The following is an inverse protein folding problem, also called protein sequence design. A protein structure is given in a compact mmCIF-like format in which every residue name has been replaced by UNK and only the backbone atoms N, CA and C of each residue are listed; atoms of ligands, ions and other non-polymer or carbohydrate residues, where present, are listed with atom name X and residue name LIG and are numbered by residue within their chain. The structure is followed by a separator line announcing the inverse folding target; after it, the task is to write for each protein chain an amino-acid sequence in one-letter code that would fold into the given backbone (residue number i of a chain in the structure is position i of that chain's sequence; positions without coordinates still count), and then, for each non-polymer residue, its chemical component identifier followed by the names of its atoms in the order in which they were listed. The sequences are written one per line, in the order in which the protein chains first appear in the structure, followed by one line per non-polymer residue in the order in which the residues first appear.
data_IF_547000615217
#
_entry.id   IF_547000615217
#
_cell.length_a   1.000
_cell.length_b   1.000
_cell.length_c   1.000
_cell.angle_alpha   90.00
_cell.angle_beta   90.00
_cell.angle_gamma   90.00
#
_symmetry.space_group_name_H-M   'P 1'
#
loop_
_entity.id
_entity.type
_entity.pdbx_description
1 polymer ?
#
# COMPACT_ATOMS: atom_id res chain seq x y z
N UNK A 1 11.74 -15.69 -19.65
CA UNK A 1 10.02 -15.03 -19.07
C UNK A 1 9.82 -15.29 -17.80
N UNK A 2 9.08 -14.22 -17.38
CA UNK A 2 8.55 -14.08 -16.38
C UNK A 2 7.48 -14.53 -15.96
N UNK A 3 7.33 -15.66 -14.63
CA UNK A 3 6.03 -16.19 -14.97
C UNK A 3 5.60 -15.73 -13.20
N UNK A 4 4.26 -15.58 -13.94
CA UNK A 4 3.11 -14.45 -12.96
C UNK A 4 1.70 -15.41 -12.52
N UNK A 5 1.33 -15.07 -11.77
CA UNK A 5 0.26 -15.53 -11.20
C UNK A 5 -0.48 -14.48 -10.90
N UNK A 6 -1.72 -13.54 -11.09
CA UNK A 6 -2.73 -12.71 -10.91
C UNK A 6 -3.65 -13.33 -9.93
N UNK A 7 -4.17 -12.48 -9.17
CA UNK A 7 -5.03 -13.16 -7.77
C UNK A 7 -5.93 -11.43 -7.31
N UNK A 8 -6.87 -11.32 -8.10
CA UNK A 8 -7.98 -10.68 -7.73
C UNK A 8 -9.50 -10.94 -7.43
N UNK A 9 -10.12 -10.62 -6.32
CA UNK A 9 -11.63 -10.97 -6.69
C UNK A 9 -12.50 -10.36 -8.37
N UNK A 10 -11.37 -9.12 -8.54
CA UNK A 10 -12.49 -8.76 -9.25
C UNK A 10 -11.79 -9.27 -10.98
N UNK A 11 -13.08 -10.08 -11.64
CA UNK A 11 -12.72 -10.59 -12.67
C UNK A 11 -12.42 -9.66 -14.23
N UNK A 12 -13.11 -8.66 -13.71
CA UNK A 12 -12.57 -7.11 -14.90
C UNK A 12 -10.94 -6.56 -14.68
N UNK A 13 -10.50 -6.61 -13.60
CA UNK A 13 -9.16 -6.29 -12.83
C UNK A 13 -8.34 -7.64 -14.09
N UNK A 14 -8.50 -8.60 -13.45
CA UNK A 14 -7.68 -9.91 -13.81
C UNK A 14 -8.09 -10.15 -15.40
N UNK A 15 -8.63 -9.97 -16.30
CA UNK A 15 -8.94 -9.93 -16.99
C UNK A 15 -8.15 -8.40 -18.60
N UNK A 16 -8.30 -7.97 -17.74
CA UNK A 16 -7.24 -6.11 -18.13
C UNK A 16 -6.11 -6.34 -17.48
N UNK A 17 -5.41 -6.83 -16.64
CA UNK A 17 -4.00 -7.10 -15.87
C UNK A 17 -3.42 -8.52 -16.95
N UNK A 18 -4.51 -9.43 -17.32
CA UNK A 18 -3.67 -10.53 -18.61
C UNK A 18 -3.87 -10.14 -19.69
N UNK A 19 -4.67 -9.25 -19.90
CA UNK A 19 -4.65 -9.01 -21.77
C UNK A 19 -3.34 -7.83 -21.63
N UNK A 20 -3.15 -7.16 -21.21
CA UNK A 20 -1.74 -6.44 -21.08
C UNK A 20 -0.57 -7.12 -20.75
N UNK A 21 -0.62 -7.63 -19.78
CA UNK A 21 0.88 -8.85 -19.74
C UNK A 21 0.99 -9.67 -20.63
N UNK A 22 -0.37 -9.95 -21.19
CA UNK A 22 0.13 -11.03 -22.36
C UNK A 22 0.61 -10.36 -23.92
N UNK A 23 0.70 -9.30 -23.73
CA UNK A 23 1.99 -8.33 -25.14
C UNK A 23 3.52 -8.09 -24.57
N UNK A 24 3.68 -8.62 -23.37
CA UNK A 24 4.97 -8.26 -22.96
C UNK A 24 5.71 -9.53 -23.15
N UNK A 25 6.74 -9.30 -24.30
CA UNK A 25 7.36 -10.55 -24.73
C UNK A 25 8.21 -11.37 -23.66
N UNK A 26 8.39 -10.86 -22.41
CA UNK A 26 9.00 -11.31 -21.39
C UNK A 26 8.30 -11.53 -20.08
N UNK A 27 7.11 -11.40 -19.74
CA UNK A 27 6.10 -12.24 -19.32
C UNK A 27 5.18 -13.45 -19.73
N UNK A 28 4.99 -13.98 -18.46
CA UNK A 28 4.14 -15.14 -18.78
C UNK A 28 2.70 -15.31 -17.73
N UNK A 29 1.44 -15.24 -18.23
CA UNK A 29 0.42 -15.09 -17.04
C UNK A 29 0.59 -16.54 -16.99
N UNK A 30 0.45 -17.42 -15.85
CA UNK A 30 0.34 -18.58 -15.68
C UNK A 30 -0.70 -19.15 -15.25
N UNK A 31 -1.44 -18.54 -14.64
CA UNK A 31 -2.44 -19.06 -13.66
C UNK A 31 -3.39 -17.51 -12.96
N UNK A 32 -4.93 -17.58 -12.90
CA UNK A 32 -5.07 -16.62 -12.51
C UNK A 32 -5.65 -17.51 -10.91
N UNK A 33 -6.65 -16.46 -9.75
CA UNK A 33 -7.13 -17.20 -8.79
C UNK A 33 -8.25 -15.95 -8.23
N UNK A 34 -9.49 -16.10 -7.51
CA UNK A 34 -10.36 -15.23 -7.32
C UNK A 34 -10.72 -15.23 -5.94
N UNK A 35 -9.31 -15.26 -5.15
CA UNK A 35 -9.33 -15.17 -3.78
C UNK A 35 -7.42 -15.84 -3.41
N UNK A 36 -7.40 -15.24 -1.78
CA UNK A 36 -6.03 -15.38 -1.35
C UNK A 36 -5.35 -17.15 -1.26
N UNK A 37 -7.33 -18.06 -0.85
CA UNK A 37 -6.84 -19.40 -0.91
C UNK A 37 -6.65 -20.00 -1.60
N UNK A 38 -7.34 -19.99 -2.84
CA UNK A 38 -7.25 -20.14 -4.69
C UNK A 38 -5.56 -20.26 -4.55
N UNK A 39 -5.38 -18.57 -4.41
CA UNK A 39 -3.77 -17.78 -4.78
C UNK A 39 -3.02 -18.71 -4.09
N UNK A 40 -2.89 -19.27 -3.03
CA UNK A 40 -2.07 -19.92 -2.31
C UNK A 40 -2.00 -21.32 -3.05
N UNK A 41 -3.17 -22.36 -3.00
CA UNK A 41 -3.13 -23.18 -3.85
C UNK A 41 -2.39 -23.39 -5.35
N UNK A 42 -2.80 -22.39 -5.87
CA UNK A 42 -2.25 -22.16 -7.38
C UNK A 42 -0.82 -21.52 -7.65
N UNK A 43 -0.10 -21.09 -6.21
CA UNK A 43 1.11 -20.91 -6.56
C UNK A 43 1.87 -22.13 -5.80
N UNK A 44 1.60 -23.29 -5.67
CA UNK A 44 2.16 -24.29 -4.98
C UNK A 44 2.00 -25.25 -5.84
N UNK A 45 1.13 -24.98 -6.84
CA UNK A 45 0.93 -25.99 -8.15
C UNK A 45 2.02 -25.12 -9.31
N UNK A 46 1.77 -23.85 -9.55
CA UNK A 46 2.29 -23.12 -10.87
C UNK A 46 3.42 -22.93 -10.43
N UNK A 47 4.27 -22.58 -9.38
CA UNK A 47 5.52 -22.74 -8.98
C UNK A 47 5.62 -20.90 -9.93
N UNK A 48 5.15 -19.69 -9.92
CA UNK A 48 5.08 -18.20 -10.27
C UNK A 48 6.31 -17.63 -10.04
N UNK A 49 7.14 -16.95 -10.81
CA UNK A 49 8.02 -16.06 -9.97
C UNK A 49 7.43 -15.14 -9.12
N UNK A 50 6.35 -14.28 -9.84
CA UNK A 50 5.77 -12.98 -9.04
C UNK A 50 4.49 -13.46 -8.73
N UNK A 51 4.03 -13.09 -7.82
CA UNK A 51 2.47 -13.32 -7.67
C UNK A 51 1.88 -11.73 -7.58
N UNK A 52 1.06 -10.99 -8.43
CA UNK A 52 0.38 -9.82 -7.97
C UNK A 52 -0.63 -10.14 -7.51
N UNK A 53 -0.94 -9.67 -6.07
CA UNK A 53 -2.40 -10.12 -5.01
C UNK A 53 -2.63 -8.32 -4.63
N UNK A 54 -4.32 -8.67 -4.77
CA UNK A 54 -5.32 -7.77 -4.32
C UNK A 54 -4.80 -8.04 -3.04
N UNK A 55 -4.89 -7.07 -2.13
CA UNK A 55 -5.01 -7.44 -0.12
C UNK A 55 -6.06 -7.11 -0.42
N UNK A 56 -7.66 -6.99 -0.48
CA UNK A 56 -8.94 -7.06 -0.49
C UNK A 56 -9.91 -7.96 -0.89
N UNK A 57 -9.64 -9.31 -0.60
CA UNK A 57 -10.46 -10.53 -1.13
C UNK A 57 -11.14 -11.10 -0.08
N UNK A 58 -12.45 -11.34 -0.80
CA UNK A 58 -13.43 -12.37 0.49
C UNK A 58 -12.84 -13.66 0.73
N UNK A 59 -13.15 -14.02 1.97
CA UNK A 59 -12.20 -15.20 2.76
C UNK A 59 -11.28 -14.87 3.37
N UNK A 60 -10.04 -15.74 2.31
CA UNK A 60 -8.66 -15.31 2.83
C UNK A 60 -8.14 -13.95 2.08
N UNK A 61 -7.87 -13.08 3.06
CA UNK A 61 -7.37 -11.59 2.34
C UNK A 61 -5.95 -11.55 1.75
N UNK A 62 -5.39 -11.09 0.80
CA UNK A 62 -4.05 -11.36 0.48
C UNK A 62 -3.13 -10.95 1.56
N UNK A 63 -2.67 -10.41 2.45
CA UNK A 63 -1.92 -10.41 3.37
C UNK A 63 -1.97 -12.00 4.31
N UNK A 64 -2.96 -12.44 4.51
CA UNK A 64 -2.91 -14.02 4.82
C UNK A 64 -2.16 -14.59 3.76
N UNK A 65 -3.11 -14.58 2.67
CA UNK A 65 -2.44 -15.40 1.75
C UNK A 65 -0.51 -15.44 1.55
N UNK A 66 0.04 -14.04 2.02
CA UNK A 66 0.94 -14.13 1.69
C UNK A 66 2.05 -14.50 3.08
N UNK A 67 1.63 -14.33 4.15
CA UNK A 67 1.64 -15.14 5.16
C UNK A 67 1.88 -16.56 5.15
N UNK A 68 0.79 -16.97 4.60
CA UNK A 68 0.90 -18.99 3.76
C UNK A 68 1.66 -19.09 2.82
N UNK A 69 1.94 -17.98 2.04
CA UNK A 69 3.17 -18.92 1.08
C UNK A 69 4.88 -18.33 1.77
N UNK A 70 4.46 -17.37 2.55
CA UNK A 70 5.92 -17.14 3.26
C UNK A 70 6.22 -18.81 4.42
N UNK A 71 5.23 -19.15 4.70
CA UNK A 71 4.70 -19.98 5.58
C UNK A 71 5.42 -21.58 5.42
N UNK A 72 4.65 -21.72 3.76
CA UNK A 72 5.10 -23.31 3.38
C UNK A 72 6.27 -22.57 2.53
N UNK A 73 7.47 -21.58 2.41
CA UNK A 73 8.18 -21.55 1.75
C UNK A 73 8.22 -21.49 0.46
N UNK A 74 7.24 -20.84 -0.15
CA UNK A 74 7.18 -20.46 -1.60
C UNK A 74 8.26 -19.51 -2.10
N UNK A 75 8.84 -20.04 -3.16
CA UNK A 75 9.74 -18.57 -3.24
C UNK A 75 9.40 -17.72 -4.34
N UNK A 76 8.13 -17.69 -4.23
CA UNK A 76 7.17 -16.47 -5.20
C UNK A 76 7.29 -15.29 -4.64
N UNK A 77 7.91 -14.40 -5.33
CA UNK A 77 7.97 -13.04 -4.84
C UNK A 77 6.60 -12.28 -4.97
N UNK A 78 6.11 -11.72 -3.78
CA UNK A 78 4.75 -11.01 -3.75
C UNK A 78 4.83 -9.70 -4.15
N UNK A 79 4.38 -8.87 -5.09
CA UNK A 79 3.80 -7.56 -5.46
C UNK A 79 2.07 -7.28 -5.00
N UNK A 80 1.99 -6.28 -3.99
CA UNK A 80 0.79 -6.27 -3.75
C UNK A 80 0.24 -5.42 -4.95
N UNK A 81 -1.05 -5.63 -5.34
CA UNK A 81 -2.06 -4.38 -6.30
C UNK A 81 -2.92 -3.72 -5.24
N UNK A 82 -2.99 -3.11 -5.10
CA UNK A 82 -4.32 -2.40 -4.18
C UNK A 82 -4.99 -1.01 -4.77
N UNK A 83 -6.08 -0.55 -4.27
CA UNK A 83 -6.95 0.83 -4.36
C UNK A 83 -6.25 1.70 -3.32
N UNK A 84 -6.20 3.00 -4.12
CA UNK A 84 -5.99 3.67 -3.28
C UNK A 84 -6.40 4.35 -1.49
N UNK A 85 -7.52 3.88 -1.63
CA UNK A 85 -8.55 3.71 -0.25
C UNK A 85 -7.55 2.52 0.87
N UNK A 86 -7.05 1.81 0.07
CA UNK A 86 -6.34 0.59 1.09
C UNK A 86 -4.86 1.19 1.79
N UNK A 87 -4.56 2.19 1.79
CA UNK A 87 -3.40 2.47 2.15
C UNK A 87 -2.93 2.01 3.29
N UNK A 88 -3.69 2.20 4.31
CA UNK A 88 -3.57 1.51 5.63
C UNK A 88 -3.21 -0.34 5.40
N UNK A 89 -3.53 -1.16 4.18
CA UNK A 89 -2.81 -2.43 4.15
C UNK A 89 -1.26 -2.30 3.28
N UNK A 90 -0.60 -1.16 3.06
CA UNK A 90 0.78 -1.23 2.55
C UNK A 90 1.80 -1.82 3.42
N UNK A 91 1.82 -1.49 4.61
CA UNK A 91 2.69 -1.09 5.62
C UNK A 91 2.66 -2.41 6.57
N UNK A 92 1.25 -3.00 6.76
CA UNK A 92 1.73 -4.57 7.15
C UNK A 92 1.36 -5.81 6.24
N UNK A 93 1.50 -5.46 4.97
CA UNK A 93 2.12 -6.34 3.97
C UNK A 93 3.05 -6.64 3.62
N UNK A 94 4.13 -5.11 3.41
CA UNK A 94 5.62 -4.92 3.38
C UNK A 94 5.70 -5.80 5.10
N UNK A 95 5.40 -5.61 5.58
CA UNK A 95 5.97 -6.77 7.12
C UNK A 95 5.91 -8.34 6.92
N UNK A 96 4.38 -8.67 6.05
CA UNK A 96 4.16 -9.77 6.13
C UNK A 96 5.17 -10.55 5.21
N UNK A 97 5.72 -10.13 4.52
CA UNK A 97 7.31 -10.01 3.32
C UNK A 97 6.81 -9.88 1.84
N UNK A 98 5.44 -8.79 1.33
CA UNK A 98 5.48 -8.13 0.49
C UNK A 98 6.75 -7.87 -0.16
N UNK A 99 7.01 -8.37 -1.94
CA UNK A 99 8.18 -7.23 -2.16
C UNK A 99 8.16 -6.05 -2.77
N UNK A 100 7.04 -5.55 -2.70
CA UNK A 100 6.62 -4.05 -2.84
C UNK A 100 5.35 -4.12 -3.40
N UNK A 101 4.13 -2.92 -3.57
CA UNK A 101 2.86 -2.60 -3.81
C UNK A 101 2.61 -1.63 -4.88
N UNK A 102 1.82 -1.40 -5.60
CA UNK A 102 1.64 -0.57 -7.00
C UNK A 102 -0.16 -0.70 -6.41
N UNK A 103 -0.19 0.61 -7.16
CA UNK A 103 -1.99 1.01 -7.32
C UNK A 103 -2.77 0.39 -8.20
N UNK A 104 -3.89 0.34 -8.34
CA UNK A 104 -5.01 -0.33 -9.86
C UNK A 104 -4.78 0.37 -10.45
N UNK A 105 -4.56 2.07 -10.55
CA UNK A 105 -4.82 3.11 -11.16
C UNK A 105 -3.12 3.59 -11.68
N UNK A 106 -1.89 2.10 -11.74
CA UNK A 106 -0.57 2.28 -12.09
C UNK A 106 -0.77 1.97 -14.31
N UNK A 107 -0.25 3.05 -14.53
CA UNK A 107 0.02 2.87 -15.64
C UNK A 107 1.06 1.60 -16.27
N UNK A 108 -0.12 0.98 -17.12
CA UNK A 108 0.82 -0.24 -17.80
C UNK A 108 1.74 -0.52 -18.16
N UNK A 109 2.55 0.21 -18.48
CA UNK A 109 3.82 -0.19 -18.41
C UNK A 109 4.80 0.16 -17.30
N UNK A 110 4.27 0.96 -16.14
CA UNK A 110 5.03 0.82 -15.11
C UNK A 110 4.91 -0.26 -13.88
N UNK A 111 3.26 -0.77 -14.65
CA UNK A 111 3.22 -2.31 -13.78
C UNK A 111 4.36 -3.45 -14.40
N UNK A 112 4.30 -3.26 -15.54
CA UNK A 112 5.39 -4.15 -15.99
C UNK A 112 7.05 -4.12 -15.33
N UNK A 113 7.58 -2.80 -15.42
CA UNK A 113 8.83 -2.13 -14.64
C UNK A 113 8.71 -2.92 -13.53
N UNK A 114 7.44 -2.79 -13.21
CA UNK A 114 7.62 -3.60 -11.18
C UNK A 114 7.93 -4.68 -10.97
N UNK A 115 7.05 -5.74 -11.98
CA UNK A 115 7.28 -6.89 -11.99
C UNK A 115 8.49 -7.24 -12.29
N UNK A 116 9.18 -6.75 -13.50
CA UNK A 116 10.69 -6.70 -13.66
C UNK A 116 11.62 -6.48 -12.39
N UNK A 117 11.24 -5.50 -11.80
CA UNK A 117 12.27 -5.46 -10.28
C UNK A 117 11.39 -6.33 -9.59
N UNK A 118 10.74 -6.61 -8.74
CA UNK A 118 10.55 -7.90 -8.15
C UNK A 118 11.21 -8.55 -8.43
N UNK A 119 10.81 -9.51 -9.81
CA UNK A 119 11.67 -10.78 -10.28
C UNK A 119 12.60 -10.38 -10.21
N UNK A 120 13.84 -9.03 -10.34
CA UNK A 120 15.24 -8.98 -9.78
C UNK A 120 15.50 -8.91 -8.45
N UNK A 121 14.69 -9.20 -7.48
CA UNK A 121 15.09 -9.20 -6.61
C UNK A 121 14.79 -7.89 -5.59
N UNK A 122 14.42 -6.90 -6.23
CA UNK A 122 14.21 -5.47 -5.87
C UNK A 122 13.20 -5.44 -4.94
N UNK A 123 12.83 -4.16 -3.86
CA UNK A 123 12.10 -4.34 -2.83
C UNK A 123 11.60 -2.88 -3.72
N UNK A 124 10.36 -2.49 -3.73
CA UNK A 124 9.43 -1.14 -4.71
C UNK A 124 8.89 -0.93 -3.71
N UNK A 125 9.38 0.28 -2.94
CA UNK A 125 9.11 1.13 -1.83
C UNK A 125 8.93 2.72 -2.56
N UNK A 126 7.48 3.12 -2.08
CA UNK A 126 7.28 4.76 -2.34
C UNK A 126 8.26 5.43 -1.22
N UNK A 127 8.76 6.18 -0.97
CA UNK A 127 9.70 7.13 -0.19
C UNK A 127 8.94 7.12 1.04
N UNK A 128 7.32 7.38 0.90
CA UNK A 128 6.03 8.03 2.07
C UNK A 128 6.31 6.48 3.07
N UNK A 129 6.57 5.11 2.28
CA UNK A 129 6.06 4.24 2.78
C UNK A 129 7.14 3.63 3.77
N UNK A 130 8.37 3.62 3.12
CA UNK A 130 9.65 3.56 3.62
C UNK A 130 9.74 4.37 4.85
N UNK A 131 9.34 5.78 4.69
CA UNK A 131 9.85 6.29 6.41
C UNK A 131 8.54 5.76 7.18
N UNK A 132 7.40 5.77 7.30
CA UNK A 132 6.02 4.63 7.63
C UNK A 132 7.05 3.55 8.44
N UNK A 133 7.71 2.49 7.76
CA UNK A 133 7.94 1.25 8.16
C UNK A 133 9.27 1.59 9.16
N UNK A 134 10.41 2.65 9.13
CA UNK A 134 11.22 3.03 9.34
C UNK A 134 10.84 3.99 11.00
N UNK A 135 9.61 4.80 10.93
CA UNK A 135 9.26 5.29 12.44
C UNK A 135 8.83 4.25 12.93
N UNK A 136 7.80 3.01 13.00
CA UNK A 136 7.63 2.41 13.30
C UNK A 136 8.35 1.10 14.63
N UNK A 137 9.81 0.70 13.99
CA UNK A 137 10.60 -0.08 14.66
C UNK A 137 11.78 1.04 15.71
N UNK A 138 11.46 1.99 15.76
CA UNK A 138 11.30 3.12 16.69
C UNK A 138 11.07 2.64 18.46
N UNK A 139 10.02 2.10 17.96
CA UNK A 139 8.61 2.06 19.15
C UNK A 139 9.24 0.79 20.03
N UNK A 140 10.29 0.09 19.72
CA UNK A 140 10.73 -1.54 20.61
C UNK A 140 11.67 -1.13 21.84
N UNK A 141 12.48 0.22 21.81
CA UNK A 141 12.67 0.14 23.22
C UNK A 141 12.88 1.67 23.38
N UNK A 142 12.42 1.83 24.97
CA UNK A 142 13.20 2.95 25.39
C UNK A 142 11.62 4.37 25.44
N UNK A 143 11.49 4.34 26.37
CA UNK A 143 10.65 5.80 27.08
C UNK A 143 11.05 6.66 27.45
N UNK A 144 10.31 7.64 26.70
CA UNK A 144 11.02 9.24 26.70
C UNK A 144 9.26 9.89 26.56
N UNK A 145 8.89 10.70 27.73
CA UNK A 145 8.10 11.62 27.94
C UNK A 145 7.53 12.25 26.49
N UNK A 146 5.91 12.11 26.36
CA UNK A 146 5.22 13.48 25.79
C UNK A 146 5.37 13.87 24.77
N UNK A 147 5.21 13.69 23.58
CA UNK A 147 4.75 13.73 22.07
C UNK A 147 3.93 12.85 21.84
N UNK A 148 2.49 13.31 21.29
CA UNK A 148 1.78 12.43 20.26
C UNK A 148 1.82 11.88 19.14
N UNK A 149 0.92 11.06 18.80
CA UNK A 149 1.43 9.78 17.93
C UNK A 149 2.00 10.63 17.02
N UNK A 150 2.96 9.93 16.00
CA UNK A 150 4.35 10.14 15.23
C UNK A 150 4.36 10.73 14.05
N UNK A 151 3.56 11.92 14.28
CA UNK A 151 3.26 12.92 12.88
C UNK A 151 4.44 14.09 12.66
N UNK A 152 5.02 13.82 11.47
CA UNK A 152 5.92 14.96 10.58
C UNK A 152 5.32 16.73 11.23
N UNK A 153 6.62 16.96 10.97
CA UNK A 153 5.89 18.51 11.34
C UNK A 153 5.21 18.98 10.32
N UNK A 154 5.32 18.57 8.82
CA UNK A 154 4.68 19.18 8.13
C UNK A 154 3.02 18.62 8.26
N UNK A 155 2.73 17.26 8.62
CA UNK A 155 1.60 16.44 8.89
C UNK A 155 1.01 17.21 9.96
N UNK A 156 1.82 17.74 11.33
CA UNK A 156 1.10 18.26 11.87
C UNK A 156 0.83 19.98 11.79
N UNK A 157 1.12 20.78 10.73
CA UNK A 157 0.57 21.89 10.02
C UNK A 157 -0.22 21.61 9.01
N UNK A 158 -0.02 20.58 8.41
CA UNK A 158 -1.61 20.45 7.87
C UNK A 158 -2.25 19.99 8.62
N UNK A 159 -2.45 19.43 9.51
CA UNK A 159 -3.52 19.09 10.54
C UNK A 159 -4.19 19.74 11.54
N UNK A 160 -3.26 20.82 12.02
CA UNK A 160 -3.69 21.97 12.14
C UNK A 160 -4.84 23.15 11.36
N UNK A 161 -4.46 23.28 9.75
CA UNK A 161 -4.97 24.18 8.87
C UNK A 161 -6.15 23.42 8.59
N UNK A 162 -6.35 21.70 8.83
CA UNK A 162 -7.64 20.78 8.59
C UNK A 162 -9.19 21.24 9.78
N UNK A 163 -8.08 21.57 10.94
CA UNK A 163 -8.29 21.93 12.57
C UNK A 163 -9.30 23.43 12.11
N UNK A 164 -8.68 24.29 11.38
CA UNK A 164 -9.56 26.06 11.33
C UNK A 164 -10.21 25.34 9.79
N UNK A 165 -10.68 24.27 9.57
CA UNK A 165 -11.36 23.66 8.58
C UNK A 165 -11.28 24.23 7.15
N UNK A 166 -9.90 24.86 6.32
CA UNK A 166 -9.57 24.78 5.39
C UNK A 166 -9.78 23.77 5.09
N UNK A 167 -9.84 24.20 2.88
CA UNK A 167 -10.26 22.75 2.42
C UNK A 167 -8.44 22.81 1.80
N UNK A 168 -8.27 21.45 0.88
CA UNK A 168 -6.78 20.90 0.45
C UNK A 168 -6.47 21.99 -0.17
N UNK A 169 -7.29 22.91 -1.07
CA UNK A 169 -6.40 23.82 -2.08
C UNK A 169 -6.43 24.81 -1.09
N UNK A 170 -6.57 25.41 -0.29
CA UNK A 170 -6.19 26.52 1.14
C UNK A 170 -5.26 25.92 1.25
N UNK A 171 -5.29 25.05 2.24
CA UNK A 171 -3.77 24.77 2.65
C UNK A 171 -2.53 24.07 1.79
N UNK A 172 -3.26 23.89 0.65
CA UNK A 172 -1.91 24.13 -0.63
C UNK A 172 -1.12 25.39 -0.69
N UNK A 173 -2.32 26.04 -1.09
CA UNK A 173 -1.47 27.36 -0.73
C UNK A 173 -0.82 28.24 0.48
N UNK A 174 -1.44 28.01 1.30
CA UNK A 174 -1.04 28.59 2.54
C UNK A 174 0.43 27.62 3.18
N UNK A 175 0.86 26.67 2.29
CA UNK A 175 1.76 26.03 2.41
C UNK A 175 2.37 25.95 1.41
N UNK A 176 2.78 26.36 0.09
CA UNK A 176 3.09 26.10 -1.01
C UNK A 176 3.47 25.16 -1.64
N UNK A 177 2.32 24.17 -1.23
CA UNK A 177 2.44 22.57 -2.13
C UNK A 177 1.80 22.75 -3.38
N UNK A 178 1.06 21.90 -3.96
CA UNK A 178 0.28 21.68 -5.17
C UNK A 178 -0.88 20.62 -3.64
N UNK A 179 -2.45 20.84 -4.74
CA UNK A 179 -2.89 20.00 -4.47
C UNK A 179 -3.23 18.34 -4.18
N UNK A 180 -2.12 18.02 -4.80
CA UNK A 180 -2.21 16.76 -4.63
C UNK A 180 -0.92 16.08 -3.58
N UNK A 181 -0.29 17.11 -3.29
CA UNK A 181 0.56 16.54 -2.20
C UNK A 181 0.19 16.63 -0.52
N UNK A 182 -0.87 18.11 -0.64
CA UNK A 182 -2.00 17.62 0.55
C UNK A 182 -2.61 16.98 0.62
N UNK A 183 -3.50 16.26 -0.34
CA UNK A 183 -4.30 14.88 -0.14
C UNK A 183 -3.16 13.97 0.14
N UNK A 184 -2.43 13.81 0.36
CA UNK A 184 -1.17 12.73 0.47
C UNK A 184 -0.66 13.20 1.94
N UNK A 185 -0.35 14.12 1.89
CA UNK A 185 -0.17 14.59 3.90
C UNK A 185 -1.60 14.27 4.55
N UNK A 186 -2.83 14.50 3.92
CA UNK A 186 -4.56 14.29 4.76
C UNK A 186 -4.22 12.69 4.88
N UNK A 187 -4.19 11.63 3.66
CA UNK A 187 -4.06 10.45 3.74
C UNK A 187 -3.26 9.75 4.93
N UNK A 188 -1.90 10.40 5.09
CA UNK A 188 -1.03 9.86 5.93
C UNK A 188 -1.16 10.23 7.00
N UNK A 189 -1.74 11.41 7.56
CA UNK A 189 -2.37 11.62 8.84
C UNK A 189 -3.17 10.80 9.41
N UNK A 190 -4.42 10.81 8.57
CA UNK A 190 -5.76 9.76 9.17
C UNK A 190 -4.78 8.40 9.19
N UNK A 191 -4.22 7.64 8.70
CA UNK A 191 -3.30 6.26 8.57
C UNK A 191 -2.89 6.31 10.08
N UNK A 192 -1.98 7.41 10.19
CA UNK A 192 -0.91 7.52 11.47
C UNK A 192 -2.04 7.76 12.73
N UNK A 193 -3.37 8.51 12.61
CA UNK A 193 -3.97 8.73 13.66
C UNK A 193 -4.92 7.95 13.85
N UNK A 194 -5.23 6.57 13.06
CA UNK A 194 -6.41 5.01 13.21
C UNK A 194 -7.73 6.26 12.77
N UNK A 195 -7.97 7.33 11.76
CA UNK A 195 -9.26 8.50 11.99
C UNK A 195 -9.82 7.74 10.41
N UNK A 196 -11.14 7.90 10.30
CA UNK A 196 -11.74 7.62 9.05
C UNK A 196 -12.02 8.33 8.52
N UNK A 197 -12.20 9.60 8.66
CA UNK A 197 -12.14 10.50 8.23
C UNK A 197 -11.83 12.27 8.56
N UNK A 198 -11.85 13.16 7.22
CA UNK A 198 -11.20 14.61 7.60
C UNK A 198 -11.94 15.18 8.47
N UNK A 199 -13.23 15.09 8.83
CA UNK A 199 -14.03 15.27 10.01
C UNK A 199 -13.53 14.95 11.65
N UNK A 200 -13.08 13.55 11.86
CA UNK A 200 -12.32 13.07 12.79
C UNK A 200 -11.20 13.55 13.03
N UNK A 201 -10.22 13.60 11.73
CA UNK A 201 -9.00 14.64 12.24
C UNK A 201 -9.21 15.91 12.75
N UNK A 202 -10.16 16.46 11.98
CA UNK A 202 -10.24 17.90 12.72
C UNK A 202 -10.78 17.82 14.25
N UNK A 203 -11.52 16.94 14.54
CA UNK A 203 -12.10 17.15 16.16
C UNK A 203 -10.91 16.35 16.88
N UNK A 204 -9.94 15.38 16.03
CA UNK A 204 -8.49 15.08 17.36
C UNK A 204 -7.81 16.15 16.89
N UNK A 205 -7.77 17.09 15.85
CA UNK A 205 -6.87 18.32 16.30
C UNK A 205 -7.03 19.15 17.76
N UNK A 206 -9.00 19.36 17.68
CA UNK A 206 -8.88 20.29 18.48
C UNK A 206 -8.85 19.87 20.25
N UNK A 207 -9.56 18.37 20.04
CA UNK A 207 -8.72 17.77 21.28
C UNK A 207 -7.80 17.41 21.98
N UNK A 208 -6.62 18.09 21.21
CA UNK A 208 -5.10 17.75 21.48
C UNK A 208 -4.47 19.33 21.49
N UNK A 209 -5.59 19.87 21.64
CA UNK A 209 -4.72 21.90 21.50
C UNK A 209 -3.84 21.75 20.68
N UNK A 210 -4.48 21.66 19.16
CA UNK A 210 -3.51 21.78 18.10
C UNK A 210 -4.33 23.29 17.10
N UNK A 211 -5.35 23.93 17.77
CA UNK A 211 -5.51 25.18 17.19
C UNK A 211 -5.83 25.93 18.78
N UNK A 212 -5.61 27.05 18.47
CA UNK A 212 -5.85 28.39 19.59
C UNK A 212 -7.33 28.55 19.30
#
# INVERSE_FOLDING_TARGET
MIRVLLVDDHQVVRRGLRTFLEVQDDIEVVGEASDGAEGVARAEELRPDVVLMDVKMPGTDGIEALRRLRDLGNPARVLIVTSFTEQRTVVPALRAGAKGYVYKDIDPDALAGAIRSVHAGHVLLQPEVAGALLSQDEHGSGGGTGRGPGLTEREREVLGLIADGRSNREIARALVLSEKTVKTHVSNILMKLDLADRTQAALWAVRHGMVE
#
